data_IF_478046844160
#
_entry.id   IF_478046844160
#
_cell.length_a   1.000
_cell.length_b   1.000
_cell.length_c   1.000
_cell.angle_alpha   90.00
_cell.angle_beta   90.00
_cell.angle_gamma   90.00
#
_symmetry.space_group_name_H-M   'P 1'
#
loop_
_entity.id
_entity.type
_entity.pdbx_description
1 polymer ?
#
# COMPACT_ATOMS: atom_id res chain seq x y z
N UNK A 1 11.97 22.02 66.60
CA UNK A 1 11.17 22.80 65.30
C UNK A 1 11.52 22.77 63.74
N UNK A 2 11.15 21.73 63.02
CA UNK A 2 10.10 21.71 62.43
C UNK A 2 9.63 22.91 61.66
N UNK A 3 9.97 22.33 60.41
CA UNK A 3 8.99 23.40 59.39
C UNK A 3 8.54 21.69 58.22
N UNK A 4 7.55 21.89 57.54
CA UNK A 4 6.96 21.00 56.73
C UNK A 4 7.26 20.91 55.38
N UNK A 5 7.83 19.61 54.55
CA UNK A 5 8.12 19.86 53.10
C UNK A 5 6.78 19.34 52.59
N UNK A 6 6.06 20.22 52.27
CA UNK A 6 4.98 20.31 51.53
C UNK A 6 5.69 19.69 49.86
N UNK A 7 5.21 18.32 49.66
CA UNK A 7 5.87 17.80 48.04
C UNK A 7 4.45 17.91 47.12
N UNK A 8 4.66 18.90 46.28
CA UNK A 8 3.34 19.06 45.29
C UNK A 8 3.59 18.05 44.41
N UNK A 9 2.74 16.77 44.56
CA UNK A 9 3.04 15.89 43.42
C UNK A 9 1.95 16.25 42.33
N UNK A 10 2.53 16.97 41.15
CA UNK A 10 2.13 17.34 40.55
C UNK A 10 1.77 15.88 39.18
N UNK A 11 0.48 15.45 39.12
CA UNK A 11 0.15 14.59 38.34
C UNK A 11 0.71 15.02 37.19
N UNK A 12 1.16 14.25 35.94
CA UNK A 12 1.21 15.08 34.51
C UNK A 12 0.26 13.82 34.00
N UNK A 13 -1.08 14.70 33.54
CA UNK A 13 -2.35 13.61 32.54
C UNK A 13 -1.00 13.42 31.33
N UNK A 14 -0.33 12.48 30.73
CA UNK A 14 -0.04 12.40 29.79
C UNK A 14 -1.36 11.83 28.68
N UNK A 15 -1.43 12.55 27.68
CA UNK A 15 -2.52 12.26 26.56
C UNK A 15 -1.73 11.08 25.85
N UNK A 16 -2.49 10.54 25.67
CA UNK A 16 -2.07 9.14 24.56
C UNK A 16 -2.34 9.91 23.28
N UNK A 17 -0.86 10.29 22.67
CA UNK A 17 -1.08 10.85 21.47
C UNK A 17 -1.69 9.56 20.29
N UNK A 18 -2.88 9.78 19.69
CA UNK A 18 -3.31 8.70 18.72
C UNK A 18 -2.36 7.98 17.73
N UNK A 19 -2.14 6.59 17.84
CA UNK A 19 -0.84 6.01 17.03
C UNK A 19 -1.36 6.12 15.52
N UNK A 20 -0.51 7.48 14.96
CA UNK A 20 -0.28 7.63 13.30
C UNK A 20 -0.16 6.50 12.39
N UNK A 21 -1.77 5.71 11.90
CA UNK A 21 -2.11 5.00 11.56
C UNK A 21 -0.54 5.24 10.29
N UNK A 22 0.49 4.45 10.18
CA UNK A 22 1.41 4.36 9.13
C UNK A 22 0.80 3.96 7.80
N UNK A 23 -0.01 4.84 6.93
CA UNK A 23 -0.43 4.80 5.92
C UNK A 23 0.79 4.23 5.48
N UNK A 24 1.10 3.55 3.89
CA UNK A 24 2.09 2.97 3.06
C UNK A 24 2.27 4.05 2.70
N UNK A 25 3.49 4.38 2.27
CA UNK A 25 3.85 5.57 1.46
C UNK A 25 2.94 5.91 0.04
N UNK A 26 2.53 4.64 -0.47
CA UNK A 26 1.92 4.44 -1.88
C UNK A 26 0.30 4.43 -1.76
N UNK A 27 -0.43 4.23 -0.76
CA UNK A 27 -1.57 4.15 -0.30
C UNK A 27 -2.33 5.24 -1.19
N UNK A 28 -3.54 5.05 -1.92
CA UNK A 28 -4.30 5.66 -2.97
C UNK A 28 -4.45 5.39 -4.25
N UNK A 29 -5.04 6.13 -4.84
CA UNK A 29 -5.51 5.64 -6.05
C UNK A 29 -4.28 5.68 -7.27
N UNK A 30 -4.10 4.52 -8.03
CA UNK A 30 -3.26 4.31 -8.88
C UNK A 30 -3.41 3.86 -10.48
N UNK A 31 -3.98 4.96 -11.37
CA UNK A 31 -3.73 4.55 -12.32
C UNK A 31 -2.58 3.67 -13.45
N UNK A 32 -3.08 2.24 -13.62
CA UNK A 32 -2.63 1.48 -14.29
C UNK A 32 -2.49 1.19 -15.99
N UNK A 33 -1.31 0.96 -16.55
CA UNK A 33 -1.40 0.62 -17.91
C UNK A 33 -0.59 -0.76 -18.11
N UNK A 34 -1.17 -2.00 -18.40
CA UNK A 34 -0.41 -3.07 -18.85
C UNK A 34 -0.20 -3.54 -20.13
N UNK A 35 0.96 -3.50 -20.60
CA UNK A 35 1.49 -3.83 -21.89
C UNK A 35 1.24 -5.21 -22.41
N UNK A 36 0.94 -5.70 -23.03
CA UNK A 36 1.00 -7.41 -23.49
C UNK A 36 2.08 -7.38 -24.10
N UNK A 37 3.23 -7.93 -23.70
CA UNK A 37 4.68 -7.87 -24.70
C UNK A 37 4.39 -9.21 -25.50
N UNK A 38 4.13 -10.16 -25.17
CA UNK A 38 3.84 -11.51 -25.82
C UNK A 38 2.61 -11.79 -25.27
N UNK A 39 1.85 -13.15 -26.45
CA UNK A 39 0.78 -14.12 -26.25
C UNK A 39 -0.22 -13.05 -26.31
N UNK A 40 -1.61 -13.83 -26.60
CA UNK A 40 -3.08 -13.59 -27.22
C UNK A 40 -3.80 -12.60 -26.49
N UNK A 41 -3.29 -11.51 -25.27
CA UNK A 41 -4.29 -11.02 -24.44
C UNK A 41 -4.16 -9.40 -25.58
N UNK A 42 -5.18 -9.35 -25.10
CA UNK A 42 -5.27 -7.54 -25.43
C UNK A 42 -3.70 -6.69 -25.56
N UNK A 43 -3.39 -5.92 -26.80
CA UNK A 43 -2.16 -5.37 -26.39
C UNK A 43 -2.29 -4.58 -25.12
N UNK A 44 -3.24 -3.66 -24.71
CA UNK A 44 -3.04 -2.37 -23.44
C UNK A 44 -4.27 -2.98 -23.05
N UNK A 45 -3.95 -3.01 -21.81
CA UNK A 45 -5.22 -2.61 -20.25
C UNK A 45 -4.74 -1.51 -19.25
N UNK A 46 -5.92 -0.74 -19.45
CA UNK A 46 -6.04 0.70 -18.86
C UNK A 46 -6.97 0.23 -17.47
N UNK A 47 -6.35 0.52 -16.24
CA UNK A 47 -7.38 0.65 -15.30
C UNK A 47 -7.06 1.06 -14.06
N UNK A 48 -7.98 1.75 -13.03
CA UNK A 48 -6.91 2.24 -11.68
C UNK A 48 -7.42 1.31 -10.86
N UNK A 49 -6.45 1.09 -10.01
CA UNK A 49 -6.60 0.43 -8.75
C UNK A 49 -6.08 1.34 -7.30
N UNK A 50 -6.46 0.62 -6.32
CA UNK A 50 -6.25 1.43 -5.17
C UNK A 50 -5.99 0.38 -4.20
N UNK A 51 -4.37 1.15 -3.66
CA UNK A 51 -3.71 0.40 -2.98
C UNK A 51 -3.84 1.12 -1.62
N UNK A 52 -4.13 0.31 -0.38
CA UNK A 52 -4.68 0.63 1.18
C UNK A 52 -3.33 -0.34 1.96
N UNK A 53 -2.45 0.06 2.51
CA UNK A 53 -1.45 -0.97 3.40
C UNK A 53 -0.62 -1.70 2.57
N UNK A 54 -0.13 -1.19 1.50
CA UNK A 54 0.38 -1.98 0.30
C UNK A 54 -0.50 -2.90 -0.54
N UNK A 55 -1.69 -3.23 -0.21
CA UNK A 55 -2.53 -4.55 -0.94
C UNK A 55 -3.02 -3.49 -1.60
N UNK A 56 -3.15 -4.18 -2.83
CA UNK A 56 -3.13 -3.60 -4.50
C UNK A 56 -4.95 -4.15 -4.70
N UNK A 57 -6.02 -3.14 -4.67
CA UNK A 57 -7.28 -3.62 -5.21
C UNK A 57 -7.43 -3.27 -6.34
N UNK A 58 -7.89 -4.32 -6.95
CA UNK A 58 -8.67 -4.19 -8.44
C UNK A 58 -10.22 -3.46 -8.50
N UNK A 59 -10.58 -3.56 -9.69
CA UNK A 59 -11.78 -3.13 -9.64
C UNK A 59 -12.70 -3.67 -9.79
N UNK A 60 -12.35 -4.85 -10.75
CA UNK A 60 -12.98 -5.75 -11.12
C UNK A 60 -12.52 -7.44 -11.46
N UNK A 61 -11.56 -7.75 -11.06
CA UNK A 61 -10.82 -9.07 -10.94
C UNK A 61 -10.94 -9.62 -9.79
N UNK A 62 -11.90 -10.53 -9.73
CA UNK A 62 -12.03 -11.33 -8.31
C UNK A 62 -10.84 -12.48 -7.83
N UNK A 63 -9.72 -12.73 -9.24
CA UNK A 63 -8.62 -13.47 -8.52
C UNK A 63 -7.33 -12.50 -9.02
N UNK A 64 -7.13 -11.04 -8.89
CA UNK A 64 -6.15 -10.53 -8.69
C UNK A 64 -5.57 -9.79 -7.27
N UNK A 65 -4.11 -10.49 -7.18
CA UNK A 65 -3.46 -10.21 -6.02
C UNK A 65 -2.38 -9.46 -6.20
N UNK A 66 -2.28 -8.19 -5.85
CA UNK A 66 -1.34 -7.48 -5.71
C UNK A 66 -0.55 -7.23 -4.53
N UNK A 67 0.99 -6.12 -4.26
CA UNK A 67 1.42 -6.29 -3.12
C UNK A 67 2.19 -4.84 -3.56
N UNK A 68 2.54 -3.86 -2.88
CA UNK A 68 3.22 -3.00 -2.96
C UNK A 68 4.36 -2.36 -1.40
N UNK A 69 5.13 -3.01 -1.14
CA UNK A 69 6.42 -3.00 -0.27
C UNK A 69 6.54 -1.45 0.51
N UNK A 70 6.72 -0.96 0.92
CA UNK A 70 7.18 0.12 2.14
C UNK A 70 8.02 0.65 0.87
N UNK A 71 9.35 -0.31 0.84
CA UNK A 71 10.42 -0.06 -0.19
C UNK A 71 10.62 0.23 -1.43
N UNK A 72 9.15 0.38 -2.04
CA UNK A 72 8.56 1.01 -3.42
C UNK A 72 8.60 -0.93 -4.26
N UNK A 73 8.87 -2.00 -3.45
CA UNK A 73 8.93 -2.93 -4.75
C UNK A 73 7.40 -3.31 -5.12
N UNK A 74 7.25 -3.95 -6.10
CA UNK A 74 5.64 -3.86 -6.45
C UNK A 74 5.58 -5.65 -6.79
N UNK A 75 4.87 -6.46 -6.36
CA UNK A 75 4.33 -7.46 -7.34
C UNK A 75 2.80 -7.77 -7.15
N UNK A 76 2.48 -8.74 -8.69
CA UNK A 76 0.91 -8.28 -8.95
C UNK A 76 0.99 -10.12 -9.88
N UNK A 77 -0.18 -10.35 -9.50
CA UNK A 77 -0.64 -11.91 -10.08
C UNK A 77 -2.12 -11.49 -10.58
N UNK A 78 -2.13 -12.39 -11.54
CA UNK A 78 -3.46 -12.42 -11.94
C UNK A 78 -4.17 -13.51 -12.38
N UNK A 79 -5.70 -14.46 -11.88
CA UNK A 79 -5.59 -15.84 -12.93
C UNK A 79 -6.97 -15.31 -13.40
N UNK A 80 -7.43 -15.48 -14.84
CA UNK A 80 -8.69 -15.47 -15.75
C UNK A 80 -8.85 -16.78 -15.79
N UNK A 81 -9.58 -17.49 -15.52
CA UNK A 81 -10.53 -19.13 -15.93
C UNK A 81 -8.66 -19.80 -15.56
N UNK A 82 -8.30 -20.70 -16.46
CA UNK A 82 -7.40 -21.49 -16.61
C UNK A 82 -6.01 -20.75 -17.11
N UNK A 83 -5.92 -18.81 -17.20
CA UNK A 83 -4.72 -18.40 -17.43
C UNK A 83 -4.38 -17.70 -16.43
N UNK A 84 -2.98 -17.81 -16.36
CA UNK A 84 -2.32 -16.81 -15.41
C UNK A 84 -1.15 -15.84 -15.66
N UNK A 85 -0.96 -14.80 -15.14
CA UNK A 85 0.32 -14.48 -15.05
C UNK A 85 0.28 -13.61 -13.85
N UNK A 86 1.98 -13.35 -13.90
CA UNK A 86 2.89 -12.53 -12.85
C UNK A 86 3.64 -11.32 -12.96
N UNK A 87 3.47 -10.81 -12.24
CA UNK A 87 4.82 -9.55 -12.84
C UNK A 87 5.57 -8.82 -11.57
N UNK A 88 6.29 -7.88 -11.66
CA UNK A 88 7.23 -7.40 -11.05
C UNK A 88 7.41 -6.13 -11.08
N UNK A 89 7.85 -5.45 -10.42
CA UNK A 89 8.14 -3.62 -10.40
C UNK A 89 8.03 -3.04 -9.15
N UNK A 90 8.51 -1.54 -9.56
CA UNK A 90 9.18 -0.62 -8.49
C UNK A 90 8.05 0.49 -8.47
N UNK A 91 8.01 1.19 -7.78
CA UNK A 91 6.92 2.22 -6.80
C UNK A 91 8.17 3.84 -6.45
N UNK A 92 8.18 4.64 -7.29
CA UNK A 92 8.95 5.62 -6.73
C UNK A 92 8.02 7.37 -6.74
N UNK A 93 8.13 7.58 -5.69
CA UNK A 93 7.14 8.71 -5.51
C UNK A 93 5.47 8.54 -5.82
N UNK A 94 5.34 9.27 -7.02
CA UNK A 94 3.90 9.03 -7.71
C UNK A 94 3.89 7.96 -8.78
N UNK A 95 5.08 7.24 -9.22
CA UNK A 95 4.97 6.64 -10.80
C UNK A 95 6.17 5.36 -9.91
N UNK A 96 5.75 4.51 -10.99
CA UNK A 96 6.38 3.03 -10.79
C UNK A 96 6.50 2.62 -12.39
N UNK A 97 6.77 1.27 -12.50
CA UNK A 97 6.95 0.51 -13.45
C UNK A 97 7.90 -1.20 -13.65
N UNK A 98 7.21 -2.06 -14.24
CA UNK A 98 7.53 -3.41 -14.31
C UNK A 98 7.37 -4.10 -15.43
N UNK A 99 7.45 -5.44 -15.02
CA UNK A 99 7.19 -6.77 -16.08
C UNK A 99 7.05 -7.77 -15.84
#
# INVERSE_FOLDING_TARGET
>A
MKTPLWMTATVCLMAAAPAAQARSAYDGSWDLVFVTQRGACDPSYNFTVNISDGIVTPPNLAKFRGYAAISGSARASVTVHERSASGTGRLTGTTGGGR
#
